data_IF_268741689287
#
_entry.id   IF_268741689287
#
_cell.length_a   1.000
_cell.length_b   1.000
_cell.length_c   1.000
_cell.angle_alpha   90.00
_cell.angle_beta   90.00
_cell.angle_gamma   90.00
#
_symmetry.space_group_name_H-M   'P 1'
#
loop_
_entity.id
_entity.type
_entity.pdbx_description
1 polymer ?
#
# COMPACT_ATOMS: atom_id res chain seq x y z
N UNK A 1 8.33 12.60 30.50
CA UNK A 1 8.52 12.72 28.68
C UNK A 1 7.92 11.24 27.98
N UNK A 2 6.56 11.91 27.20
CA UNK A 2 6.29 10.72 26.42
C UNK A 2 6.92 10.81 24.92
N UNK A 3 6.11 9.45 24.27
CA UNK A 3 6.96 9.23 22.77
C UNK A 3 7.00 10.24 22.29
N UNK A 4 5.55 11.29 22.38
CA UNK A 4 5.53 11.83 21.55
C UNK A 4 6.23 13.39 21.93
N UNK A 5 7.06 13.42 22.90
CA UNK A 5 7.69 14.37 22.97
C UNK A 5 9.27 14.23 22.70
N UNK A 6 9.32 13.36 22.39
CA UNK A 6 10.64 12.44 21.94
C UNK A 6 10.64 12.25 20.07
N UNK A 7 9.62 11.94 19.67
CA UNK A 7 9.33 12.10 18.34
C UNK A 7 8.85 13.23 17.61
N UNK A 8 8.30 14.00 18.31
CA UNK A 8 7.86 15.05 17.41
C UNK A 8 6.49 14.85 16.65
N UNK A 9 5.74 13.23 16.83
CA UNK A 9 4.98 12.86 16.55
C UNK A 9 4.12 11.82 16.83
N UNK A 10 3.15 11.47 16.89
CA UNK A 10 2.13 10.77 17.82
C UNK A 10 2.48 9.08 17.35
N UNK A 11 2.48 8.31 18.62
CA UNK A 11 3.11 6.54 18.24
C UNK A 11 2.34 6.06 17.10
N UNK A 12 1.50 6.54 16.82
CA UNK A 12 0.52 5.78 15.43
C UNK A 12 0.88 6.15 14.13
N UNK A 13 1.41 7.69 14.14
CA UNK A 13 1.41 7.29 12.52
C UNK A 13 3.42 7.21 12.34
N UNK A 14 4.03 7.05 14.05
CA UNK A 14 5.43 6.89 13.82
C UNK A 14 5.58 5.56 13.23
N UNK A 15 4.75 4.49 14.25
CA UNK A 15 4.26 3.38 13.69
C UNK A 15 4.19 2.88 12.18
N UNK A 16 3.08 3.91 12.10
CA UNK A 16 2.49 3.44 10.69
C UNK A 16 3.39 3.85 9.59
N UNK A 17 4.45 4.36 9.88
CA UNK A 17 5.50 5.17 8.99
C UNK A 17 6.86 4.19 8.47
N UNK A 18 7.09 3.58 9.94
CA UNK A 18 8.00 2.57 9.92
C UNK A 18 7.63 1.24 9.65
N UNK A 19 6.42 0.40 9.80
CA UNK A 19 5.64 -0.79 8.89
C UNK A 19 5.74 -0.01 7.83
N UNK A 20 5.49 1.23 7.06
CA UNK A 20 5.62 1.28 5.59
C UNK A 20 6.69 1.35 5.32
N UNK A 21 7.77 1.84 5.68
CA UNK A 21 9.42 1.33 5.58
C UNK A 21 9.76 0.04 5.48
N UNK A 22 9.19 -0.19 6.22
CA UNK A 22 9.67 -2.12 6.13
C UNK A 22 8.85 -3.37 5.20
N UNK A 23 7.31 -2.77 4.86
CA UNK A 23 7.19 -3.01 4.04
C UNK A 23 8.12 -2.68 2.72
N UNK A 24 8.27 -1.28 1.95
CA UNK A 24 8.91 -0.84 1.37
C UNK A 24 10.21 -1.62 0.91
N UNK A 25 10.84 -2.08 1.90
CA UNK A 25 12.38 -2.66 1.67
C UNK A 25 11.97 -4.14 1.38
N UNK A 26 10.75 -4.82 2.18
CA UNK A 26 10.25 -6.09 1.61
C UNK A 26 10.12 -5.90 0.28
N UNK A 27 9.01 -5.18 -0.24
CA UNK A 27 8.57 -5.13 -1.98
C UNK A 27 9.71 -4.64 -3.00
N UNK A 28 10.67 -3.93 -2.54
CA UNK A 28 12.21 -4.28 -3.46
C UNK A 28 13.22 -5.11 -3.58
N UNK A 29 13.11 -5.90 -2.11
CA UNK A 29 14.05 -7.12 -1.79
C UNK A 29 13.45 -8.52 -2.58
N UNK A 30 12.04 -8.54 -2.84
CA UNK A 30 11.87 -9.45 -3.69
C UNK A 30 11.08 -9.11 -5.13
N UNK A 31 11.41 -7.81 -5.64
CA UNK A 31 11.08 -7.90 -6.94
C UNK A 31 9.56 -7.45 -7.63
N UNK A 32 9.06 -7.08 -5.95
CA UNK A 32 7.40 -6.88 -6.16
C UNK A 32 7.54 -5.17 -6.52
N UNK A 33 8.42 -4.76 -6.39
CA UNK A 33 8.12 -3.36 -6.75
C UNK A 33 7.85 -2.79 -8.03
N UNK A 34 7.69 -3.64 -9.10
CA UNK A 34 6.96 -3.13 -10.68
C UNK A 34 5.07 -2.78 -10.41
N UNK A 35 4.57 -1.28 -11.15
CA UNK A 35 3.15 -1.06 -10.79
C UNK A 35 2.26 -2.34 -11.43
N UNK A 36 1.17 -2.68 -10.61
CA UNK A 36 0.51 -3.66 -11.09
C UNK A 36 -0.21 -3.20 -12.24
N UNK A 37 -0.56 -2.06 -12.56
CA UNK A 37 -1.44 -0.77 -13.19
C UNK A 37 -0.88 -0.29 -14.48
N UNK A 38 0.33 -0.44 -14.37
CA UNK A 38 0.78 0.47 -15.34
C UNK A 38 2.32 -0.27 -16.31
N UNK A 39 2.41 -1.20 -15.40
CA UNK A 39 4.06 -2.03 -15.45
C UNK A 39 5.36 -1.74 -15.48
N UNK A 40 5.26 -0.23 -14.96
CA UNK A 40 6.90 0.90 -15.06
C UNK A 40 6.74 0.38 -12.84
N UNK A 41 8.55 0.55 -12.71
CA UNK A 41 8.90 0.49 -11.26
C UNK A 41 8.42 1.55 -10.94
N UNK A 42 8.01 0.95 -9.23
CA UNK A 42 7.74 2.26 -8.24
C UNK A 42 9.05 2.56 -7.59
N UNK A 43 9.20 3.83 -7.92
CA UNK A 43 11.25 4.42 -7.67
C UNK A 43 11.15 5.08 -6.16
N UNK A 44 9.90 4.94 -5.30
CA UNK A 44 9.64 5.67 -3.99
C UNK A 44 8.48 5.48 -3.52
N UNK A 45 9.19 4.71 -2.03
CA UNK A 45 8.02 4.91 -1.00
C UNK A 45 6.97 5.77 -0.60
N UNK A 46 6.83 7.04 -1.28
CA UNK A 46 6.17 8.14 -1.20
C UNK A 46 4.90 7.56 -2.20
N UNK A 47 5.05 6.91 -3.40
CA UNK A 47 4.71 6.35 -4.50
C UNK A 47 3.91 5.10 -4.28
N UNK A 48 4.40 4.58 -2.98
CA UNK A 48 3.85 3.13 -3.24
C UNK A 48 2.50 2.65 -2.51
N UNK A 49 1.12 2.11 -3.26
CA UNK A 49 0.47 2.11 -2.88
C UNK A 49 -0.24 0.52 -2.21
N UNK A 50 -1.00 -0.02 -1.72
CA UNK A 50 -1.48 -1.26 -1.61
C UNK A 50 -2.72 -1.24 -2.03
N UNK A 51 -3.16 -2.80 -3.23
CA UNK A 51 -4.75 -1.97 -3.41
C UNK A 51 -5.17 -3.52 -3.85
N UNK A 52 -6.32 -3.80 -4.48
CA UNK A 52 -7.05 -5.00 -4.15
C UNK A 52 -6.87 -4.74 -6.05
N UNK A 53 -6.63 -5.68 -6.39
CA UNK A 53 -6.71 -5.76 -7.85
C UNK A 53 -8.07 -5.93 -8.68
N UNK A 54 -9.04 -6.55 -8.00
CA UNK A 54 -10.61 -6.89 -8.41
C UNK A 54 -11.52 -6.05 -7.35
N UNK A 55 -12.46 -5.62 -7.58
CA UNK A 55 -13.18 -4.61 -6.24
C UNK A 55 -14.33 -6.15 -5.11
N UNK A 56 -13.64 -6.17 -4.10
CA UNK A 56 -14.17 -7.07 -3.27
C UNK A 56 -15.42 -6.70 -3.10
N UNK A 57 -15.91 -5.91 -2.70
CA UNK A 57 -17.09 -5.21 -2.17
C UNK A 57 -18.48 -6.22 -2.65
N UNK A 58 -18.01 -6.47 -4.32
CA UNK A 58 -19.66 -7.30 -4.54
C UNK A 58 -19.36 -8.68 -4.59
N UNK A 59 -18.27 -9.06 -4.22
CA UNK A 59 -17.59 -10.99 -4.42
C UNK A 59 -18.85 -11.27 -3.00
N UNK A 60 -18.92 -12.48 -3.68
CA UNK A 60 -19.98 -13.52 -2.67
C UNK A 60 -19.75 -13.99 -1.31
N UNK A 61 -18.33 -13.60 -1.01
CA UNK A 61 -17.93 -13.58 0.63
C UNK A 61 -16.96 -12.71 0.02
N UNK A 62 -17.53 -11.03 0.76
CA UNK A 62 -16.51 -9.80 0.83
C UNK A 62 -15.66 -9.69 1.63
N UNK A 63 -15.45 -10.42 3.08
CA UNK A 63 -14.85 -10.40 3.84
C UNK A 63 -13.42 -11.12 3.03
N UNK A 64 -13.85 -12.79 2.84
CA UNK A 64 -12.85 -13.45 2.32
C UNK A 64 -11.71 -12.60 0.99
N UNK A 65 -12.93 -12.16 -0.08
CA UNK A 65 -12.08 -11.04 -0.96
C UNK A 65 -11.05 -9.79 -0.84
N UNK A 66 -11.54 -9.59 0.83
CA UNK A 66 -10.96 -8.06 1.59
C UNK A 66 -9.42 -8.95 1.81
N UNK A 67 -9.01 -10.07 2.38
CA UNK A 67 -8.04 -10.58 2.91
C UNK A 67 -7.34 -11.30 2.04
N UNK A 68 -7.84 -11.90 0.79
CA UNK A 68 -7.15 -12.67 -0.02
C UNK A 68 -5.98 -12.01 -0.81
N UNK A 69 -4.49 -12.38 -0.36
CA UNK A 69 -3.10 -12.08 -0.96
C UNK A 69 -3.32 -12.21 -2.22
N UNK A 70 -4.02 -12.90 -2.49
CA UNK A 70 -4.10 -13.12 -4.52
C UNK A 70 -4.32 -11.88 -5.20
N UNK A 71 -5.65 -11.48 -4.04
CA UNK A 71 -6.22 -10.10 -4.96
C UNK A 71 -5.53 -8.92 -4.23
N UNK A 72 -4.15 -8.74 -3.74
CA UNK A 72 -3.97 -7.84 -3.19
C UNK A 72 -2.41 -7.57 -4.27
N UNK A 73 -2.18 -6.22 -4.84
CA UNK A 73 -1.31 -5.83 -5.32
C UNK A 73 -0.61 -4.42 -5.07
N UNK A 74 0.79 -4.09 -5.53
CA UNK A 74 1.57 -2.84 -5.55
C UNK A 74 1.24 -2.30 -6.43
N UNK A 75 1.12 -0.46 -6.29
CA UNK A 75 1.08 0.65 -7.48
C UNK A 75 1.81 1.50 -6.86
N UNK A 76 1.77 2.46 -7.97
CA UNK A 76 2.00 3.87 -7.83
C UNK A 76 0.50 4.64 -7.34
N UNK A 77 1.18 5.55 -6.17
CA UNK A 77 -0.18 6.08 -5.73
C UNK A 77 -1.04 6.52 -6.70
N UNK A 78 -0.56 7.54 -7.88
CA UNK A 78 -1.17 8.39 -8.76
C UNK A 78 -2.11 7.08 -9.66
N UNK A 79 -1.63 5.51 -9.95
CA UNK A 79 -2.52 4.97 -10.73
C UNK A 79 -3.61 4.18 -10.01
N UNK A 80 -3.13 4.04 -8.85
CA UNK A 80 -4.38 3.60 -7.66
C UNK A 80 -6.01 4.90 -7.88
N UNK A 81 -4.95 6.24 -7.67
CA UNK A 81 -6.36 7.74 -7.41
C UNK A 81 -7.23 7.35 -8.93
N UNK A 82 -6.36 7.46 -9.87
CA UNK A 82 -6.95 7.34 -10.92
C UNK A 82 -7.79 6.70 -11.28
N UNK A 83 -8.50 5.04 -11.18
CA UNK A 83 -9.06 4.07 -10.89
C UNK A 83 -10.04 4.90 -10.43
N UNK A 84 -9.59 4.77 -8.65
CA UNK A 84 -10.76 5.42 -8.25
C UNK A 84 -11.97 6.61 -8.46
N UNK A 85 -11.32 7.54 -9.05
CA UNK A 85 -11.68 9.21 -9.83
C UNK A 85 -12.75 8.73 -11.28
N UNK A 86 -12.72 7.40 -11.79
CA UNK A 86 -12.90 7.44 -12.84
C UNK A 86 -12.75 8.10 -14.14
N UNK A 87 -11.28 7.96 -14.57
CA UNK A 87 -11.35 8.39 -15.52
C UNK A 87 -11.15 7.67 -17.09
#
# INVERSE_FOLDING_TARGET
>A
MTDQDLLGQSWSVVQARLRKMLLWQLVVETGNDTCFRCGRPIDSIDDLSIEHKEAWQGASDPKEAFFDLENIAFSHLRCNVAVNTGG
#
